data_IF_664450411377
#
_entry.id   IF_664450411377
#
_cell.length_a   1.000
_cell.length_b   1.000
_cell.length_c   1.000
_cell.angle_alpha   90.00
_cell.angle_beta   90.00
_cell.angle_gamma   90.00
#
_symmetry.space_group_name_H-M   'P 1'
#
loop_
_entity.id
_entity.type
_entity.pdbx_description
1 polymer ?
#
# COMPACT_ATOMS: atom_id res chain seq x y z
N UNK A 1 11.92 -20.35 -60.13
CA UNK A 1 11.78 -19.78 -58.37
C UNK A 1 12.38 -18.59 -58.42
N UNK A 2 11.37 -17.41 -58.09
CA UNK A 2 12.15 -15.80 -57.88
C UNK A 2 11.47 -14.92 -57.67
N UNK A 3 11.29 -14.50 -56.46
CA UNK A 3 11.04 -13.57 -55.69
C UNK A 3 9.40 -12.56 -56.02
N UNK A 4 8.81 -11.79 -55.09
CA UNK A 4 8.30 -10.31 -54.79
C UNK A 4 7.60 -10.00 -55.68
N UNK A 5 6.19 -9.48 -54.92
CA UNK A 5 5.71 -7.67 -54.68
C UNK A 5 4.43 -7.79 -53.97
N UNK A 6 4.63 -7.06 -53.24
CA UNK A 6 3.82 -5.97 -52.23
C UNK A 6 2.62 -4.95 -53.05
N UNK A 7 1.83 -4.66 -52.81
CA UNK A 7 0.79 -3.70 -52.77
C UNK A 7 -0.37 -4.17 -53.10
N UNK A 8 -1.69 -3.81 -52.51
CA UNK A 8 -1.97 -2.32 -51.66
C UNK A 8 -3.22 -2.58 -51.30
N UNK A 9 -3.82 -2.20 -49.81
CA UNK A 9 -4.18 -1.75 -48.93
C UNK A 9 -4.77 -1.29 -47.88
N UNK A 10 -4.48 0.25 -47.88
CA UNK A 10 -4.01 0.74 -46.79
C UNK A 10 -4.57 2.25 -47.17
N UNK A 11 -5.91 2.61 -46.66
CA UNK A 11 -6.28 4.35 -46.28
C UNK A 11 -7.64 3.74 -46.41
N UNK A 12 -8.54 3.87 -45.09
CA UNK A 12 -9.89 4.64 -44.82
C UNK A 12 -9.83 4.33 -43.39
N UNK A 13 -9.51 5.29 -42.37
CA UNK A 13 -9.23 4.94 -40.95
C UNK A 13 -9.08 6.67 -40.13
N UNK A 14 -8.26 7.09 -41.05
CA UNK A 14 -7.93 8.43 -40.36
C UNK A 14 -8.65 10.13 -40.44
N UNK A 15 -9.73 10.09 -40.63
CA UNK A 15 -10.68 11.04 -40.63
C UNK A 15 -11.84 11.61 -39.28
N UNK A 16 -11.70 10.43 -38.30
CA UNK A 16 -12.84 10.64 -37.08
C UNK A 16 -11.50 11.77 -36.24
N UNK A 17 -10.39 10.88 -35.60
CA UNK A 17 -9.03 11.57 -34.59
C UNK A 17 -8.92 12.53 -35.09
N UNK A 18 -8.63 13.55 -36.64
CA UNK A 18 -8.14 14.40 -36.62
C UNK A 18 -9.17 15.87 -36.34
N UNK A 19 -10.76 15.58 -37.19
CA UNK A 19 -11.65 16.82 -36.14
C UNK A 19 -11.72 16.79 -34.94
N UNK A 20 -12.13 15.94 -34.21
CA UNK A 20 -12.10 15.53 -32.60
C UNK A 20 -10.45 16.27 -32.29
N UNK A 21 -9.70 15.71 -32.66
CA UNK A 21 -8.14 16.65 -32.26
C UNK A 21 -8.12 18.19 -32.52
N UNK A 22 -8.45 18.67 -33.63
CA UNK A 22 -8.67 20.08 -34.36
C UNK A 22 -9.78 21.16 -32.79
N UNK A 23 -10.43 20.62 -33.00
CA UNK A 23 -11.77 20.63 -31.76
C UNK A 23 -11.05 20.82 -30.49
N UNK A 24 -10.10 20.41 -30.08
CA UNK A 24 -9.87 20.14 -28.94
C UNK A 24 -8.67 20.53 -28.68
N UNK A 25 -7.31 21.48 -29.36
CA UNK A 25 -6.57 22.18 -29.32
C UNK A 25 -6.73 23.60 -29.82
N UNK A 26 -7.94 23.97 -29.90
CA UNK A 26 -7.72 25.33 -30.51
C UNK A 26 -8.52 26.37 -29.43
N UNK A 27 -7.93 27.61 -29.39
CA UNK A 27 -8.50 28.37 -28.54
C UNK A 27 -9.54 28.83 -29.23
N UNK A 28 -10.91 29.58 -28.15
CA UNK A 28 -11.95 30.33 -28.61
C UNK A 28 -12.06 30.92 -29.71
N UNK A 29 -10.85 31.88 -29.84
CA UNK A 29 -10.12 32.62 -30.95
C UNK A 29 -10.49 32.42 -32.46
N UNK A 30 -9.95 30.76 -32.25
CA UNK A 30 -10.11 30.65 -34.11
C UNK A 30 -11.30 29.97 -34.57
N UNK A 31 -12.30 29.72 -33.30
CA UNK A 31 -13.43 29.13 -34.05
C UNK A 31 -14.58 30.27 -34.53
N UNK A 32 -14.25 31.85 -33.70
CA UNK A 32 -14.48 33.07 -34.06
C UNK A 32 -14.81 33.71 -35.61
N UNK A 33 -14.01 32.79 -36.79
CA UNK A 33 -14.28 33.53 -37.59
C UNK A 33 -14.58 32.84 -38.85
N UNK A 34 -15.33 31.29 -38.37
CA UNK A 34 -15.84 30.34 -39.77
C UNK A 34 -17.92 30.48 -39.75
N UNK A 35 -18.41 31.19 -40.57
CA UNK A 35 -19.37 31.73 -40.62
C UNK A 35 -20.86 30.40 -40.85
N UNK A 36 -20.34 29.70 -40.12
CA UNK A 36 -20.86 28.06 -39.53
C UNK A 36 -21.32 27.55 -38.51
N UNK A 37 -20.92 28.61 -37.40
CA UNK A 37 -21.42 28.76 -36.23
C UNK A 37 -23.06 29.11 -36.06
N UNK A 38 -23.83 28.35 -34.94
CA UNK A 38 -24.95 28.54 -34.80
C UNK A 38 -25.18 29.64 -34.33
N UNK A 39 -24.04 30.57 -33.41
CA UNK A 39 -24.44 31.30 -32.41
C UNK A 39 -24.56 32.96 -33.73
N UNK A 40 -23.07 32.39 -34.54
CA UNK A 40 -23.46 33.98 -35.66
C UNK A 40 -25.03 33.97 -36.67
N UNK A 41 -25.81 33.25 -35.94
CA UNK A 41 -27.47 33.17 -36.31
C UNK A 41 -27.82 33.50 -35.54
N UNK A 42 -27.75 34.11 -33.92
CA UNK A 42 -28.58 34.20 -33.04
C UNK A 42 -29.42 32.82 -32.87
N UNK A 43 -28.88 31.80 -32.54
CA UNK A 43 -29.33 30.38 -32.32
C UNK A 43 -28.39 30.01 -31.47
N UNK A 44 -28.78 29.41 -30.07
CA UNK A 44 -28.35 29.18 -28.92
C UNK A 44 -28.70 27.54 -29.02
N UNK A 45 -27.91 26.66 -29.55
CA UNK A 45 -28.08 25.30 -29.51
C UNK A 45 -28.22 24.64 -28.55
N UNK A 46 -27.97 24.81 -27.41
CA UNK A 46 -28.30 24.71 -26.27
C UNK A 46 -30.04 24.30 -25.83
N UNK A 47 -30.76 24.88 -26.39
CA UNK A 47 -32.02 25.20 -26.23
C UNK A 47 -32.87 24.10 -27.03
N UNK A 48 -32.54 23.24 -28.09
CA UNK A 48 -32.53 22.70 -28.85
C UNK A 48 -32.08 20.85 -28.60
N UNK A 49 -31.01 20.50 -27.97
CA UNK A 49 -30.48 19.49 -27.27
C UNK A 49 -30.96 19.16 -25.57
N UNK A 50 -31.25 17.90 -25.74
CA UNK A 50 -31.80 17.81 -24.50
C UNK A 50 -31.30 15.93 -24.08
N UNK A 51 -31.28 15.73 -22.85
CA UNK A 51 -30.65 14.53 -22.56
C UNK A 51 -31.67 13.44 -21.46
N UNK A 52 -31.93 12.18 -21.66
CA UNK A 52 -32.77 11.76 -20.93
C UNK A 52 -32.42 11.08 -19.92
N UNK A 53 -32.20 11.15 -18.63
CA UNK A 53 -31.59 10.74 -17.25
C UNK A 53 -33.11 9.94 -16.55
N UNK A 54 -33.35 9.08 -16.54
CA UNK A 54 -34.13 8.13 -15.70
C UNK A 54 -35.39 8.43 -16.48
N UNK A 55 -35.81 8.01 -17.88
CA UNK A 55 -36.56 8.49 -18.50
C UNK A 55 -37.28 9.97 -18.36
N UNK A 56 -36.51 10.85 -17.77
CA UNK A 56 -37.05 12.26 -17.95
C UNK A 56 -36.44 13.28 -18.66
N UNK A 57 -36.41 13.96 -19.34
CA UNK A 57 -36.26 15.15 -20.69
C UNK A 57 -35.57 16.13 -19.95
N UNK A 58 -34.15 16.42 -20.14
CA UNK A 58 -33.32 17.89 -19.45
C UNK A 58 -32.99 18.38 -20.54
N UNK A 59 -33.59 19.70 -20.63
CA UNK A 59 -32.70 20.58 -21.81
C UNK A 59 -31.44 21.12 -21.43
N UNK A 60 -30.19 21.13 -22.31
CA UNK A 60 -28.67 21.29 -21.92
C UNK A 60 -28.92 22.64 -21.13
N UNK A 61 -29.89 23.55 -21.61
CA UNK A 61 -29.85 24.97 -21.15
C UNK A 61 -30.38 24.71 -19.51
N UNK A 62 -30.83 23.94 -19.02
CA UNK A 62 -31.48 23.96 -17.47
C UNK A 62 -30.50 22.91 -16.89
N UNK A 63 -29.27 21.95 -17.56
CA UNK A 63 -28.43 21.62 -17.09
C UNK A 63 -27.13 22.39 -16.88
N UNK A 64 -27.36 23.30 -17.33
CA UNK A 64 -25.78 24.42 -17.64
C UNK A 64 -25.87 25.92 -16.93
N UNK A 65 -26.97 25.95 -15.96
CA UNK A 65 -27.65 27.44 -15.54
C UNK A 65 -27.57 26.66 -14.02
N UNK A 66 -27.52 27.46 -13.45
CA UNK A 66 -27.91 27.49 -11.70
C UNK A 66 -29.13 27.57 -11.44
N UNK A 67 -29.93 27.18 -10.40
CA UNK A 67 -28.77 26.51 -9.07
C UNK A 67 -28.46 24.81 -9.89
N UNK A 68 -28.55 24.70 -11.24
CA UNK A 68 -28.13 23.26 -11.52
C UNK A 68 -29.58 22.16 -11.12
N UNK A 69 -29.38 20.99 -11.68
CA UNK A 69 -30.36 19.54 -11.24
C UNK A 69 -29.59 18.83 -10.27
N UNK A 70 -31.23 18.90 -9.49
CA UNK A 70 -30.44 17.88 -8.32
C UNK A 70 -31.11 16.39 -8.82
N UNK A 71 -30.61 15.85 -8.60
CA UNK A 71 -30.39 14.12 -9.39
C UNK A 71 -29.58 13.24 -8.14
N UNK A 72 -29.47 14.13 -6.94
CA UNK A 72 -29.34 12.83 -5.88
C UNK A 72 -30.06 12.15 -5.67
N UNK A 73 -29.39 10.29 -5.43
CA UNK A 73 -29.95 9.21 -5.22
C UNK A 73 -30.33 8.53 -6.47
N UNK A 74 -30.17 9.05 -7.73
CA UNK A 74 -30.27 8.86 -8.88
C UNK A 74 -29.14 7.57 -9.00
N UNK A 75 -29.35 6.62 -9.84
CA UNK A 75 -28.48 5.69 -10.24
C UNK A 75 -27.12 6.08 -11.06
N UNK A 76 -26.12 6.47 -10.90
CA UNK A 76 -25.22 7.32 -11.51
C UNK A 76 -24.30 6.55 -12.45
N UNK A 77 -24.87 4.88 -12.52
CA UNK A 77 -24.40 3.98 -13.87
C UNK A 77 -25.33 3.73 -14.88
N UNK A 78 -26.69 4.24 -14.93
CA UNK A 78 -27.56 4.32 -15.55
C UNK A 78 -27.55 5.22 -17.04
N UNK A 79 -27.44 4.76 -18.02
CA UNK A 79 -27.50 5.40 -19.49
C UNK A 79 -28.09 6.56 -20.13
N UNK A 80 -27.43 7.39 -19.89
CA UNK A 80 -27.95 8.76 -21.03
C UNK A 80 -27.69 8.73 -22.07
N UNK A 81 -29.24 9.35 -22.87
CA UNK A 81 -29.26 9.57 -24.59
C UNK A 81 -29.72 10.43 -24.44
N UNK A 82 -29.14 11.20 -25.43
CA UNK A 82 -29.46 12.68 -26.13
C UNK A 82 -30.97 12.43 -26.80
N UNK A 83 -31.35 13.65 -26.77
CA UNK A 83 -32.53 13.92 -27.79
C UNK A 83 -32.35 15.41 -28.16
N UNK A 84 -32.48 15.65 -29.74
CA UNK A 84 -32.74 16.93 -30.48
C UNK A 84 -33.71 17.42 -31.24
N UNK A 85 -34.24 18.43 -30.87
CA UNK A 85 -35.36 18.58 -31.76
C UNK A 85 -35.05 19.74 -32.97
N UNK A 86 -34.84 19.26 -33.75
CA UNK A 86 -34.85 18.98 -35.33
C UNK A 86 -35.20 19.80 -36.18
N UNK A 87 -36.91 19.76 -35.31
CA UNK A 87 -37.69 20.36 -35.63
C UNK A 87 -37.95 22.21 -35.73
N UNK A 88 -37.43 22.23 -34.28
CA UNK A 88 -37.03 23.76 -33.77
C UNK A 88 -36.20 24.54 -34.35
N UNK A 89 -34.91 23.43 -34.53
CA UNK A 89 -33.81 23.60 -34.85
C UNK A 89 -33.37 24.14 -36.72
N UNK A 90 -34.41 23.43 -37.01
CA UNK A 90 -34.63 23.92 -38.81
C UNK A 90 -35.42 24.94 -38.77
N UNK A 91 -36.63 25.01 -37.85
CA UNK A 91 -37.17 26.41 -38.07
C UNK A 91 -36.95 27.73 -37.50
N UNK A 92 -35.70 27.45 -36.77
CA UNK A 92 -34.76 28.72 -36.20
C UNK A 92 -34.08 28.97 -37.05
N UNK A 93 -33.53 28.18 -38.44
CA UNK A 93 -32.31 28.07 -39.23
C UNK A 93 -33.16 28.76 -40.06
N UNK A 94 -34.29 28.50 -40.95
CA UNK A 94 -35.65 28.93 -41.64
C UNK A 94 -35.76 30.49 -41.39
N UNK A 95 -35.67 30.80 -39.76
CA UNK A 95 -35.97 32.33 -39.18
C UNK A 95 -34.61 33.16 -39.65
N UNK A 96 -33.35 32.61 -39.41
CA UNK A 96 -32.24 33.08 -39.81
C UNK A 96 -31.73 32.85 -41.33
N UNK A 97 -32.77 32.98 -42.14
CA UNK A 97 -32.69 33.18 -43.96
C UNK A 97 -32.03 31.72 -44.45
N UNK A 98 -32.26 30.62 -43.72
CA UNK A 98 -31.56 29.38 -44.44
C UNK A 98 -33.14 28.85 -45.20
N UNK A 99 -32.37 28.44 -46.64
CA UNK A 99 -33.67 27.81 -47.68
C UNK A 99 -33.79 25.76 -47.23
N UNK A 100 -32.57 25.46 -46.60
CA UNK A 100 -31.94 24.15 -46.23
C UNK A 100 -33.03 23.68 -45.03
N UNK A 101 -33.40 22.21 -44.93
CA UNK A 101 -33.82 21.43 -44.13
C UNK A 101 -32.27 20.91 -44.04
N UNK A 102 -32.11 20.72 -42.56
CA UNK A 102 -30.87 20.17 -42.09
C UNK A 102 -31.20 18.69 -40.63
N UNK A 103 -30.61 18.03 -40.97
CA UNK A 103 -30.24 16.68 -39.62
C UNK A 103 -29.20 16.96 -39.06
N UNK A 104 -29.37 15.69 -38.06
CA UNK A 104 -28.07 15.64 -37.06
C UNK A 104 -26.67 15.26 -37.73
N UNK A 105 -25.82 15.68 -37.62
CA UNK A 105 -24.54 15.50 -38.34
C UNK A 105 -23.81 14.24 -37.50
N UNK A 106 -23.27 13.24 -38.09
CA UNK A 106 -22.63 12.33 -37.19
C UNK A 106 -21.52 12.67 -36.34
N UNK A 107 -21.12 13.56 -36.93
CA UNK A 107 -19.23 14.59 -35.83
C UNK A 107 -19.85 15.07 -34.93
N UNK A 108 -21.39 14.92 -34.65
CA UNK A 108 -21.87 15.47 -33.04
C UNK A 108 -21.02 14.95 -31.96
N UNK A 109 -20.63 15.42 -31.28
CA UNK A 109 -19.83 14.48 -29.92
C UNK A 109 -20.12 15.25 -28.88
N UNK A 110 -19.45 14.45 -27.92
CA UNK A 110 -19.60 14.88 -26.33
C UNK A 110 -18.12 14.48 -26.02
N UNK A 111 -17.32 15.65 -25.13
CA UNK A 111 -15.82 14.69 -24.04
C UNK A 111 -15.92 15.23 -22.85
N UNK A 112 -15.31 14.46 -22.11
CA UNK A 112 -14.68 14.52 -20.80
C UNK A 112 -13.39 14.37 -20.96
N UNK A 113 -12.62 14.49 -19.76
CA UNK A 113 -11.49 14.80 -19.03
C UNK A 113 -11.13 13.69 -18.36
N UNK A 114 -10.25 12.72 -18.26
CA UNK A 114 -9.49 11.67 -16.86
C UNK A 114 -8.71 12.27 -16.34
N UNK A 115 -7.98 13.11 -17.39
CA UNK A 115 -6.47 13.67 -17.11
C UNK A 115 -6.45 14.87 -18.30
N UNK A 116 -5.84 16.04 -17.99
CA UNK A 116 -5.64 17.15 -18.56
C UNK A 116 -5.22 17.06 -20.01
N UNK A 117 -4.27 16.27 -20.60
CA UNK A 117 -4.31 15.80 -22.08
C UNK A 117 -4.91 14.90 -22.79
N UNK A 118 -6.07 13.88 -22.04
CA UNK A 118 -6.37 13.16 -22.86
C UNK A 118 -8.39 12.88 -22.68
N UNK A 119 -9.01 13.81 -23.90
CA UNK A 119 -9.96 13.33 -23.81
C UNK A 119 -10.64 12.51 -24.25
N UNK A 120 -11.62 11.54 -23.52
CA UNK A 120 -12.54 10.57 -23.98
C UNK A 120 -13.81 11.39 -24.84
N UNK A 121 -14.03 10.76 -25.65
CA UNK A 121 -14.68 11.34 -26.98
C UNK A 121 -15.87 10.44 -27.16
N UNK A 122 -17.18 10.57 -27.15
CA UNK A 122 -18.19 9.95 -27.35
C UNK A 122 -19.06 10.87 -28.43
N UNK A 123 -19.98 9.53 -29.39
CA UNK A 123 -20.65 10.14 -30.39
C UNK A 123 -22.27 9.70 -30.30
N UNK A 124 -23.06 10.52 -30.93
CA UNK A 124 -24.24 10.44 -31.09
C UNK A 124 -24.83 9.19 -32.34
N UNK A 125 -25.59 8.50 -31.72
CA UNK A 125 -25.47 7.13 -32.58
C UNK A 125 -27.30 7.16 -32.79
N UNK A 126 -27.59 6.90 -33.22
CA UNK A 126 -29.27 6.90 -33.65
C UNK A 126 -29.97 5.49 -32.95
N UNK A 127 -30.33 5.86 -31.98
CA UNK A 127 -31.36 4.45 -31.44
C UNK A 127 -32.88 3.89 -31.67
N UNK A 128 -33.52 4.87 -33.12
CA UNK A 128 -34.35 4.02 -33.75
C UNK A 128 -35.94 4.70 -32.95
N UNK A 129 -35.63 5.42 -31.76
CA UNK A 129 -36.70 5.93 -31.18
C UNK A 129 -37.44 7.33 -31.04
N UNK A 130 -36.41 8.38 -31.82
CA UNK A 130 -36.21 9.53 -31.93
C UNK A 130 -34.78 10.40 -30.81
N UNK A 131 -34.09 8.93 -30.03
CA UNK A 131 -32.94 9.50 -29.09
C UNK A 131 -31.81 8.94 -29.83
N UNK A 132 -30.55 9.24 -29.02
CA UNK A 132 -29.62 9.28 -29.58
C UNK A 132 -28.65 8.42 -28.60
N UNK A 133 -28.45 7.07 -28.67
CA UNK A 133 -27.34 6.71 -27.85
C UNK A 133 -25.84 7.50 -27.82
N UNK A 134 -25.49 8.10 -26.47
CA UNK A 134 -24.26 8.38 -26.55
C UNK A 134 -22.95 7.60 -26.15
N UNK A 135 -21.73 7.25 -27.44
CA UNK A 135 -21.18 6.07 -27.17
C UNK A 135 -19.51 6.59 -27.35
N UNK A 136 -18.97 5.83 -26.46
CA UNK A 136 -17.55 5.78 -26.72
C UNK A 136 -16.62 5.44 -27.79
N UNK A 137 -15.64 5.25 -27.87
CA UNK A 137 -14.79 5.02 -29.47
C UNK A 137 -14.83 2.80 -29.03
N UNK A 138 -15.50 2.51 -27.95
CA UNK A 138 -15.28 1.14 -27.46
C UNK A 138 -16.99 0.65 -27.98
N UNK A 139 -17.99 1.68 -28.02
CA UNK A 139 -19.53 1.69 -28.19
C UNK A 139 -19.94 1.25 -26.84
N UNK A 140 -19.06 1.69 -25.43
CA UNK A 140 -19.58 2.01 -24.24
C UNK A 140 -20.54 3.03 -23.86
N UNK A 141 -21.73 3.18 -23.47
CA UNK A 141 -22.75 4.20 -22.92
C UNK A 141 -22.19 5.26 -22.35
N UNK A 142 -22.70 6.25 -22.58
CA UNK A 142 -22.43 7.20 -21.73
C UNK A 142 -23.37 6.97 -20.18
N UNK A 143 -22.76 7.20 -19.32
CA UNK A 143 -23.29 7.12 -17.91
C UNK A 143 -23.76 8.57 -17.11
N UNK A 144 -24.72 8.60 -16.28
CA UNK A 144 -24.94 9.79 -15.73
C UNK A 144 -23.60 10.12 -14.96
N UNK A 145 -22.81 9.45 -14.54
CA UNK A 145 -21.84 9.80 -14.09
C UNK A 145 -20.60 10.60 -15.20
N UNK A 146 -20.06 9.54 -15.91
CA UNK A 146 -19.90 10.05 -17.13
C UNK A 146 -20.24 11.32 -18.13
N UNK A 147 -21.38 11.82 -17.67
CA UNK A 147 -22.12 13.07 -18.28
C UNK A 147 -22.04 14.08 -17.05
N UNK A 148 -21.70 13.92 -15.84
CA UNK A 148 -21.37 14.71 -14.77
C UNK A 148 -19.68 15.37 -15.17
N UNK A 149 -19.08 15.11 -15.57
CA UNK A 149 -17.63 15.03 -16.22
C UNK A 149 -17.66 15.63 -17.41
N UNK A 150 -18.50 15.72 -17.94
CA UNK A 150 -18.69 16.00 -19.85
C UNK A 150 -18.22 17.87 -19.45
N UNK A 151 -16.87 18.20 -20.48
CA UNK A 151 -16.21 19.26 -20.76
C UNK A 151 -16.33 20.16 -21.86
N UNK A 152 -16.86 19.07 -23.01
CA UNK A 152 -17.59 19.96 -24.43
C UNK A 152 -18.38 19.14 -24.63
N UNK A 153 -19.27 20.23 -25.34
CA UNK A 153 -20.91 19.20 -26.66
C UNK A 153 -20.41 20.13 -27.68
N UNK A 154 -20.34 19.38 -28.54
CA UNK A 154 -20.58 19.95 -29.90
C UNK A 154 -21.60 18.94 -30.66
N UNK A 155 -22.75 20.32 -30.71
CA UNK A 155 -23.55 19.95 -31.97
C UNK A 155 -23.76 20.10 -33.39
N UNK A 156 -23.45 19.27 -34.47
CA UNK A 156 -23.40 19.69 -35.83
C UNK A 156 -24.48 18.76 -36.48
N UNK A 157 -25.20 19.98 -37.45
CA UNK A 157 -26.13 19.93 -38.76
C UNK A 157 -26.05 20.06 -39.67
N UNK A 158 -26.23 18.89 -40.67
CA UNK A 158 -25.72 19.42 -41.86
C UNK A 158 -27.38 18.66 -42.91
N UNK A 159 -27.06 19.29 -44.20
CA UNK A 159 -28.28 18.52 -45.53
C UNK A 159 -28.38 17.67 -45.29
N UNK A 160 -27.65 16.34 -44.95
CA UNK A 160 -27.34 14.94 -44.64
C UNK A 160 -26.61 14.66 -43.53
N UNK A 161 -26.73 13.42 -42.82
CA UNK A 161 -26.33 12.93 -41.87
C UNK A 161 -24.52 12.73 -42.47
N UNK A 162 -24.18 12.73 -43.78
CA UNK A 162 -22.71 12.84 -44.17
C UNK A 162 -22.31 13.92 -45.01
N UNK A 163 -23.25 15.15 -45.06
CA UNK A 163 -22.74 16.43 -45.56
C UNK A 163 -21.28 16.77 -45.36
N UNK A 164 -20.30 16.89 -46.01
CA UNK A 164 -19.10 18.13 -46.03
C UNK A 164 -19.37 19.42 -45.21
N UNK A 165 -20.40 19.81 -45.88
CA UNK A 165 -21.15 21.22 -45.48
C UNK A 165 -21.83 21.38 -44.30
N UNK A 166 -21.61 21.50 -42.61
CA UNK A 166 -22.61 21.81 -41.58
C UNK A 166 -22.52 23.15 -40.58
N UNK A 167 -23.64 23.24 -40.22
CA UNK A 167 -23.69 24.28 -39.47
C UNK A 167 -23.48 23.56 -37.63
N UNK A 168 -22.56 24.32 -36.67
CA UNK A 168 -22.24 23.66 -35.85
C UNK A 168 -22.47 24.36 -34.61
N UNK A 169 -23.17 24.19 -33.39
CA UNK A 169 -22.93 25.14 -31.80
C UNK A 169 -21.94 24.25 -30.44
N UNK A 170 -21.62 24.99 -29.97
CA UNK A 170 -20.22 24.37 -29.33
C UNK A 170 -19.91 25.45 -28.29
N UNK A 171 -20.05 24.59 -27.19
CA UNK A 171 -19.13 25.25 -26.40
C UNK A 171 -17.62 24.75 -26.24
N UNK A 172 -16.96 26.17 -25.31
CA UNK A 172 -15.33 26.48 -25.02
C UNK A 172 -15.32 24.87 -23.90
N UNK A 173 -14.16 24.55 -24.22
CA UNK A 173 -13.93 23.64 -22.94
C UNK A 173 -13.73 24.03 -21.51
N UNK A 174 -15.12 23.38 -21.12
CA UNK A 174 -15.64 24.30 -19.70
C UNK A 174 -15.49 23.11 -18.81
N UNK A 175 -14.73 23.52 -17.42
CA UNK A 175 -14.80 22.74 -16.38
C UNK A 175 -16.48 22.69 -15.77
N UNK A 176 -16.36 21.62 -15.13
CA UNK A 176 -18.31 21.65 -14.13
C UNK A 176 -19.07 21.93 -15.53
N UNK A 177 -19.21 21.88 -16.68
CA UNK A 177 -19.90 22.32 -17.52
C UNK A 177 -21.76 21.97 -17.27
N UNK A 178 -21.90 20.75 -16.96
CA UNK A 178 -23.49 20.54 -16.37
C UNK A 178 -23.31 20.65 -14.80
N UNK A 179 -24.37 21.07 -14.35
CA UNK A 179 -24.51 21.65 -12.75
C UNK A 179 -25.28 20.38 -12.51
N UNK A 180 -24.83 19.68 -11.88
CA UNK A 180 -25.55 18.36 -11.99
C UNK A 180 -25.45 18.03 -10.33
N UNK A 181 -26.21 17.81 -9.35
CA UNK A 181 -26.01 17.59 -7.80
C UNK A 181 -25.79 15.92 -7.78
N UNK A 182 -25.04 15.44 -8.49
CA UNK A 182 -24.14 14.32 -8.38
C UNK A 182 -23.24 13.41 -7.74
N UNK A 183 -22.41 14.46 -8.28
CA UNK A 183 -20.81 14.91 -7.48
C UNK A 183 -20.57 14.73 -6.25
N UNK A 184 -21.52 15.63 -5.49
CA UNK A 184 -21.41 16.09 -4.45
C UNK A 184 -20.13 17.15 -4.41
N UNK A 185 -19.67 17.26 -3.42
CA UNK A 185 -18.28 17.94 -2.81
C UNK A 185 -16.60 16.63 -2.86
N UNK A 186 -16.07 16.75 -3.91
CA UNK A 186 -14.63 15.49 -3.73
C UNK A 186 -13.47 16.46 -3.21
N UNK A 187 -12.62 15.81 -3.03
CA UNK A 187 -11.25 16.47 -2.86
C UNK A 187 -10.40 16.34 -4.39
N UNK A 188 -9.76 16.91 -3.69
CA UNK A 188 -8.87 17.14 -5.03
C UNK A 188 -7.52 16.46 -4.96
N UNK A 189 -7.07 15.64 -5.86
CA UNK A 189 -5.75 14.62 -5.68
C UNK A 189 -4.78 15.21 -6.62
N UNK A 190 -3.57 15.29 -6.12
CA UNK A 190 -2.55 15.87 -6.66
C UNK A 190 -1.00 14.89 -6.93
N UNK A 191 -0.24 14.44 -7.82
CA UNK A 191 1.31 13.90 -7.53
C UNK A 191 1.79 15.21 -7.57
N UNK A 192 2.72 15.04 -6.57
CA UNK A 192 3.47 16.66 -5.79
C UNK A 192 5.32 16.16 -6.18
N UNK A 193 5.75 16.48 -7.16
CA UNK A 193 6.95 16.33 -7.84
C UNK A 193 7.48 17.62 -7.24
N UNK A 194 8.86 17.32 -6.42
CA UNK A 194 9.77 17.95 -5.62
C UNK A 194 10.95 18.07 -7.02
N UNK A 195 11.53 18.98 -7.32
CA UNK A 195 12.38 18.96 -8.42
C UNK A 195 13.74 20.00 -8.50
N UNK A 196 14.76 19.90 -9.01
CA UNK A 196 15.74 20.77 -8.76
C UNK A 196 15.33 21.50 -9.91
N UNK A 197 16.69 22.92 -10.07
CA UNK A 197 16.42 23.61 -11.13
C UNK A 197 16.32 23.20 -12.38
N UNK A 198 17.36 22.37 -12.67
CA UNK A 198 17.27 21.30 -14.17
C UNK A 198 16.01 20.38 -14.46
N UNK A 199 15.15 20.60 -13.51
CA UNK A 199 13.76 19.26 -13.77
C UNK A 199 14.06 18.42 -13.00
N UNK A 200 14.81 17.76 -12.74
CA UNK A 200 14.97 16.47 -12.33
C UNK A 200 14.18 16.73 -11.10
N UNK A 201 13.48 15.45 -10.74
CA UNK A 201 12.41 14.70 -9.87
C UNK A 201 13.78 13.89 -8.58
N UNK A 202 13.64 14.77 -7.45
CA UNK A 202 14.19 14.67 -6.06
C UNK A 202 13.29 13.71 -5.20
N UNK A 203 11.84 14.04 -5.00
CA UNK A 203 10.80 12.90 -4.68
C UNK A 203 9.58 13.41 -5.32
N UNK A 204 9.02 12.38 -5.15
CA UNK A 204 7.25 12.54 -5.52
C UNK A 204 6.63 11.96 -4.80
N UNK A 205 5.36 12.98 -4.17
CA UNK A 205 4.50 12.08 -3.00
C UNK A 205 2.74 12.40 -3.28
N UNK A 206 1.99 11.91 -3.41
CA UNK A 206 0.65 11.65 -3.45
C UNK A 206 0.05 12.92 -2.49
N UNK A 207 -0.59 13.64 -2.77
CA UNK A 207 -1.14 14.40 -2.02
C UNK A 207 -3.18 15.00 -1.81
N UNK A 208 -3.24 14.97 -0.92
CA UNK A 208 -5.05 15.00 -0.91
C UNK A 208 -5.45 16.25 -0.48
N UNK A 209 -6.29 17.17 -0.73
CA UNK A 209 -7.23 18.45 -0.28
C UNK A 209 -7.92 18.04 1.02
N UNK A 210 -7.55 18.93 2.53
CA UNK A 210 -8.65 18.85 3.54
C UNK A 210 -9.81 19.23 3.02
N UNK A 211 -9.77 20.05 2.32
CA UNK A 211 -11.00 20.72 1.91
C UNK A 211 -11.78 19.65 0.60
N UNK A 212 -13.26 19.84 0.54
CA UNK A 212 -14.27 19.64 -0.53
C UNK A 212 -14.34 20.59 -1.43
N UNK A 213 -14.59 20.38 -2.48
CA UNK A 213 -15.11 21.85 -3.10
C UNK A 213 -15.84 21.02 -4.59
N UNK A 214 -17.31 21.42 -5.19
CA UNK A 214 -17.47 21.10 -6.67
C UNK A 214 -16.37 20.47 -8.18
N UNK A 215 -17.15 19.90 -8.52
CA UNK A 215 -15.78 19.37 -9.38
C UNK A 215 -15.44 20.62 -10.40
N UNK A 216 -14.31 20.73 -10.51
CA UNK A 216 -14.19 21.62 -11.70
C UNK A 216 -13.36 22.91 -11.04
N UNK A 217 -13.97 23.45 -9.71
CA UNK A 217 -13.71 24.16 -9.13
C UNK A 217 -12.40 24.41 -8.98
N UNK A 218 -11.43 25.45 -8.57
CA UNK A 218 -10.13 25.55 -8.12
C UNK A 218 -10.06 26.02 -6.94
N UNK A 219 -8.79 25.08 -6.26
CA UNK A 219 -8.55 25.36 -5.01
C UNK A 219 -7.06 25.66 -5.36
N UNK A 220 -6.07 26.82 -4.82
CA UNK A 220 -4.90 27.24 -4.68
C UNK A 220 -4.61 25.98 -3.38
N UNK A 221 -3.05 25.55 -3.77
CA UNK A 221 -2.45 24.62 -2.57
C UNK A 221 -1.34 25.28 -2.65
N UNK A 222 -1.25 26.03 -1.22
CA UNK A 222 -0.13 26.50 -0.95
C UNK A 222 0.75 25.46 -0.69
N UNK A 223 2.14 25.77 -0.82
CA UNK A 223 3.26 25.06 -1.27
C UNK A 223 3.76 25.01 0.48
N UNK A 224 3.58 25.72 1.24
CA UNK A 224 3.83 25.44 3.10
C UNK A 224 2.65 24.57 3.34
N UNK A 225 1.57 23.98 2.91
CA UNK A 225 0.73 23.16 3.69
C UNK A 225 0.77 21.35 2.72
N UNK A 226 1.62 21.36 1.95
CA UNK A 226 2.34 20.45 0.94
C UNK A 226 3.29 19.27 2.53
N UNK A 227 3.17 18.17 1.96
CA UNK A 227 3.76 17.06 2.70
C UNK A 227 5.23 17.94 2.92
N UNK A 228 5.94 17.86 4.00
CA UNK A 228 7.41 18.26 4.12
C UNK A 228 8.51 16.86 3.70
N UNK A 229 9.33 17.73 3.11
CA UNK A 229 10.06 16.44 2.07
C UNK A 229 11.36 16.28 2.77
N UNK A 230 11.44 17.02 4.15
CA UNK A 230 13.22 16.96 5.42
C UNK A 230 13.89 18.43 4.97
N UNK A 231 14.77 19.08 5.73
CA UNK A 231 15.02 20.09 6.11
C UNK A 231 16.07 20.44 4.37
N UNK A 232 16.32 19.13 3.83
CA UNK A 232 17.47 19.15 2.96
C UNK A 232 17.17 19.80 1.56
N UNK A 233 16.42 21.12 1.67
CA UNK A 233 15.60 21.33 0.23
C UNK A 233 15.01 23.03 0.79
N UNK A 234 15.43 24.09 0.38
CA UNK A 234 14.71 25.33 0.21
C UNK A 234 13.39 25.06 -0.91
N UNK A 235 12.57 25.90 -0.82
CA UNK A 235 11.75 25.99 -1.84
C UNK A 235 12.71 27.13 -3.10
N UNK A 236 12.01 27.06 -4.00
CA UNK A 236 12.80 28.03 -4.84
C UNK A 236 12.13 28.54 -5.95
N UNK A 237 12.35 29.66 -6.77
CA UNK A 237 10.96 30.15 -7.16
C UNK A 237 9.45 31.02 -7.04
N UNK A 238 8.61 30.66 -7.65
CA UNK A 238 7.20 30.76 -6.90
C UNK A 238 7.18 29.95 -5.96
N UNK A 239 6.75 30.96 -4.59
CA UNK A 239 6.62 29.85 -3.84
C UNK A 239 5.34 29.51 -2.60
N UNK A 240 4.42 30.27 -3.67
CA UNK A 240 2.96 30.95 -3.23
C UNK A 240 2.31 29.50 -3.06
N UNK A 241 2.01 28.56 -4.33
CA UNK A 241 1.13 27.42 -4.38
C UNK A 241 0.96 27.12 -5.76
N UNK A 242 0.04 26.17 -5.94
CA UNK A 242 -0.54 25.83 -7.44
C UNK A 242 -1.70 25.58 -7.18
N UNK A 243 -2.56 25.87 -8.25
CA UNK A 243 -3.87 25.91 -8.79
C UNK A 243 -3.94 24.47 -8.80
N UNK A 244 -5.27 23.62 -8.63
CA UNK A 244 -5.77 22.58 -8.78
C UNK A 244 -7.14 22.64 -8.65
N UNK A 245 -7.68 21.46 -9.80
CA UNK A 245 -8.93 21.45 -9.70
C UNK A 245 -9.46 20.34 -9.08
N UNK A 246 -10.56 20.51 -8.23
CA UNK A 246 -11.36 19.50 -7.43
C UNK A 246 -11.34 18.46 -8.67
N UNK A 247 -11.89 16.71 -8.40
CA UNK A 247 -12.10 15.52 -9.02
C UNK A 247 -11.39 15.43 -10.44
N UNK A 248 -10.17 16.44 -10.78
CA UNK A 248 -9.39 15.73 -11.74
C UNK A 248 -7.71 14.97 -11.10
N UNK A 249 -7.32 14.24 -11.80
CA UNK A 249 -5.98 14.53 -12.04
C UNK A 249 -5.07 15.18 -12.05
N UNK A 250 -4.35 16.01 -10.57
CA UNK A 250 -3.37 16.91 -10.84
C UNK A 250 -2.32 16.81 -10.79
N UNK A 251 -1.30 17.63 -11.24
CA UNK A 251 0.16 17.44 -10.94
C UNK A 251 0.73 18.88 -10.27
N UNK A 252 1.07 19.00 -9.32
CA UNK A 252 2.18 20.47 -8.85
C UNK A 252 3.77 19.48 -8.93
N UNK A 253 3.71 21.01 -9.58
CA UNK A 253 5.42 20.39 -9.87
C UNK A 253 6.12 21.72 -9.01
N UNK A 254 7.11 21.02 -7.80
CA UNK A 254 7.56 22.19 -6.21
C UNK A 254 8.88 22.48 -7.13
N UNK A 255 9.40 23.85 -7.27
CA UNK A 255 11.10 23.86 -7.44
C UNK A 255 11.42 23.83 -6.21
N UNK A 256 12.79 23.14 -5.97
CA UNK A 256 13.44 23.20 -5.11
C UNK A 256 14.98 23.44 -5.20
N UNK A 257 15.90 23.74 -4.35
CA UNK A 257 17.09 23.84 -4.13
C UNK A 257 17.74 23.02 -3.52
N UNK A 258 18.40 22.25 -3.27
CA UNK A 258 19.00 21.04 -2.81
C UNK A 258 19.53 21.49 -1.74
N UNK A 259 19.89 20.95 -0.24
CA UNK A 259 20.72 21.63 0.73
C UNK A 259 21.83 20.23 0.87
N UNK A 260 22.73 19.70 0.96
CA UNK A 260 23.25 18.47 1.45
C UNK A 260 23.29 18.05 2.70
N UNK A 261 22.33 16.74 2.75
CA UNK A 261 22.60 16.15 4.16
C UNK A 261 23.65 16.26 4.82
N UNK A 262 23.65 16.66 6.02
CA UNK A 262 24.60 16.37 7.18
C UNK A 262 24.80 15.14 7.89
N UNK A 263 25.76 14.35 7.59
CA UNK A 263 25.43 12.99 7.81
C UNK A 263 26.57 12.30 9.18
N UNK A 264 27.51 13.87 9.45
CA UNK A 264 27.90 13.93 10.47
C UNK A 264 27.93 12.81 11.78
N UNK A 265 26.14 13.87 12.05
CA UNK A 265 25.89 12.79 13.13
C UNK A 265 26.03 11.04 13.30
N UNK A 266 25.00 10.97 12.35
CA UNK A 266 24.68 9.14 11.70
C UNK A 266 25.99 8.63 11.88
N UNK A 267 27.39 9.26 11.00
CA UNK A 267 28.58 8.23 11.10
C UNK A 267 29.06 8.32 12.24
N UNK A 268 29.32 9.15 13.37
CA UNK A 268 29.37 9.24 14.36
C UNK A 268 28.68 8.28 15.08
N UNK A 269 27.76 7.98 15.17
CA UNK A 269 26.99 6.79 16.18
C UNK A 269 26.94 5.45 15.23
N UNK A 270 27.10 5.72 13.81
CA UNK A 270 27.24 3.80 13.43
C UNK A 270 28.74 3.63 13.84
N UNK A 271 29.57 4.48 13.80
CA UNK A 271 31.05 3.91 14.50
C UNK A 271 31.10 3.79 15.98
N UNK A 272 29.69 4.61 17.25
CA UNK A 272 30.37 3.87 18.14
C UNK A 272 29.71 2.80 18.72
N UNK A 273 28.64 2.49 17.54
CA UNK A 273 27.73 0.97 17.73
C UNK A 273 28.86 -0.08 17.34
N UNK A 274 29.31 -0.05 15.92
CA UNK A 274 30.04 -0.87 15.45
C UNK A 274 31.57 -1.28 16.51
N UNK A 275 31.97 -0.42 17.38
CA UNK A 275 32.96 -0.43 18.23
C UNK A 275 32.25 -1.32 19.68
N UNK A 276 31.20 -0.90 19.97
CA UNK A 276 30.57 -1.54 21.19
C UNK A 276 30.11 -2.78 20.66
N UNK A 277 29.56 -3.39 19.43
CA UNK A 277 29.63 -4.66 18.95
C UNK A 277 30.50 -5.37 19.18
N UNK A 278 32.14 -5.23 19.07
CA UNK A 278 33.17 -5.32 18.81
C UNK A 278 33.57 -5.92 20.10
N UNK A 279 33.21 -5.08 21.42
CA UNK A 279 33.58 -5.35 22.55
C UNK A 279 32.54 -5.74 23.35
N UNK A 280 31.53 -6.35 22.86
CA UNK A 280 30.39 -7.13 23.37
C UNK A 280 30.51 -8.65 23.39
N UNK A 281 30.43 -9.37 24.22
CA UNK A 281 30.48 -11.07 24.37
C UNK A 281 29.55 -11.14 25.38
N UNK A 282 28.20 -12.03 24.97
CA UNK A 282 27.20 -12.42 25.92
C UNK A 282 26.44 -11.73 26.82
N UNK A 283 26.30 -10.59 27.19
CA UNK A 283 25.96 -9.83 27.88
C UNK A 283 24.59 -9.89 27.25
N UNK A 284 23.88 -9.56 26.42
CA UNK A 284 22.67 -8.92 26.34
C UNK A 284 21.89 -10.10 25.30
N UNK A 285 20.55 -9.76 25.15
CA UNK A 285 19.70 -10.86 24.75
C UNK A 285 19.68 -10.76 23.27
N UNK A 286 19.51 -11.73 22.49
CA UNK A 286 19.64 -11.97 21.11
C UNK A 286 18.49 -11.04 20.52
N UNK A 287 17.38 -11.30 20.61
CA UNK A 287 16.50 -10.11 20.09
C UNK A 287 16.78 -9.04 20.21
N UNK A 288 17.31 -8.10 21.26
CA UNK A 288 17.71 -6.96 21.88
C UNK A 288 19.14 -6.45 20.53
N UNK A 289 19.91 -7.67 20.65
CA UNK A 289 20.92 -7.72 19.94
C UNK A 289 20.74 -7.44 18.30
N UNK A 290 19.74 -8.07 18.12
CA UNK A 290 19.01 -8.23 16.29
C UNK A 290 18.73 -6.94 15.82
N UNK A 291 17.65 -6.50 16.57
CA UNK A 291 17.16 -5.26 16.31
C UNK A 291 18.35 -3.83 16.27
N UNK A 292 19.35 -4.23 17.05
CA UNK A 292 21.00 -3.11 17.41
C UNK A 292 21.16 -3.34 15.97
N UNK A 293 21.70 -4.40 15.27
CA UNK A 293 22.22 -4.88 14.03
C UNK A 293 21.57 -4.42 12.89
N UNK A 294 20.49 -4.68 12.89
CA UNK A 294 19.32 -4.34 11.73
C UNK A 294 19.36 -2.52 11.84
N UNK A 295 18.87 -2.30 12.75
CA UNK A 295 19.28 -0.54 13.18
C UNK A 295 20.32 0.14 12.29
N UNK A 296 21.87 -0.46 12.76
CA UNK A 296 22.86 -0.15 12.56
C UNK A 296 23.15 -0.18 10.74
N UNK A 297 22.35 -1.48 10.16
CA UNK A 297 22.60 -2.22 8.41
C UNK A 297 21.77 -0.77 7.76
N UNK A 298 20.57 -1.03 8.22
CA UNK A 298 19.81 0.08 7.70
C UNK A 298 20.67 1.94 8.34
N UNK A 299 21.19 2.18 9.29
CA UNK A 299 21.95 3.05 9.19
C UNK A 299 23.31 3.29 7.92
N UNK A 300 23.49 2.63 7.68
CA UNK A 300 24.68 2.24 6.81
C UNK A 300 24.22 2.06 5.14
N UNK A 301 23.52 1.61 4.81
CA UNK A 301 22.80 1.64 3.82
C UNK A 301 22.11 3.73 3.12
N UNK A 302 21.59 4.32 4.28
CA UNK A 302 21.45 5.50 4.55
C UNK A 302 23.42 6.22 3.57
N UNK A 303 24.26 5.67 4.90
CA UNK A 303 25.02 6.31 4.55
C UNK A 303 26.32 5.72 2.74
N UNK A 304 25.53 5.07 2.57
CA UNK A 304 25.92 4.20 1.11
C UNK A 304 25.65 4.97 -0.31
N UNK A 305 23.96 5.60 0.42
CA UNK A 305 23.48 6.68 -0.19
C UNK A 305 22.88 7.61 -0.40
N UNK A 306 24.53 8.81 -0.42
CA UNK A 306 24.40 9.63 0.31
C UNK A 306 23.85 10.52 -0.84
N UNK A 307 24.21 10.33 -2.21
CA UNK A 307 24.14 10.94 -3.47
C UNK A 307 22.20 11.40 -3.52
N UNK A 308 21.75 10.73 -3.02
CA UNK A 308 19.97 10.12 -2.51
C UNK A 308 19.15 10.50 -1.63
N UNK A 309 19.97 10.70 -0.20
CA UNK A 309 19.57 10.47 0.83
C UNK A 309 18.58 12.43 1.37
N UNK A 310 17.95 12.14 2.27
CA UNK A 310 17.71 13.50 2.76
C UNK A 310 17.50 13.52 4.30
N UNK A 311 17.84 14.92 4.43
CA UNK A 311 17.94 15.19 5.81
C UNK A 311 17.31 14.38 6.77
N UNK A 312 15.79 13.92 6.52
CA UNK A 312 14.71 13.17 7.34
C UNK A 312 15.24 11.67 7.37
N UNK A 313 15.97 11.55 5.97
CA UNK A 313 16.31 9.53 6.13
C UNK A 313 17.52 9.73 7.06
N UNK A 314 18.49 10.99 7.28
CA UNK A 314 19.56 10.43 8.26
C UNK A 314 19.08 11.07 9.70
N UNK A 315 18.04 11.51 9.53
CA UNK A 315 17.81 12.12 10.77
C UNK A 315 16.71 10.39 11.31
N UNK A 316 16.09 10.49 10.55
CA UNK A 316 15.28 9.00 11.00
C UNK A 316 15.91 7.56 11.51
N UNK A 317 17.26 7.27 10.50
CA UNK A 317 18.29 6.15 10.89
C UNK A 317 18.91 6.84 12.02
N UNK A 318 19.69 7.83 12.86
CA UNK A 318 19.77 8.13 13.61
C UNK A 318 19.47 7.77 14.86
N UNK A 319 17.84 8.00 14.77
CA UNK A 319 16.88 7.70 15.96
C UNK A 319 16.76 6.53 15.98
N UNK A 320 16.47 5.65 15.12
CA UNK A 320 16.11 4.36 14.87
C UNK A 320 17.41 3.70 15.79
N UNK A 321 18.97 3.95 14.77
CA UNK A 321 20.03 3.58 15.37
C UNK A 321 20.39 3.73 17.15
N UNK A 322 19.74 5.27 17.51
CA UNK A 322 20.44 5.79 18.77
C UNK A 322 19.02 4.54 19.85
N UNK A 323 17.96 4.44 19.52
CA UNK A 323 16.82 3.90 20.06
C UNK A 323 17.43 2.26 20.14
N UNK A 324 18.05 1.63 19.07
CA UNK A 324 18.14 0.24 19.32
C UNK A 324 19.33 0.26 20.51
N UNK A 325 20.44 1.21 20.34
CA UNK A 325 21.21 0.72 21.67
C UNK A 325 20.91 1.30 22.96
N UNK A 326 19.95 2.00 23.02
CA UNK A 326 19.28 2.19 24.32
C UNK A 326 18.43 1.18 24.79
N UNK A 327 17.69 0.61 23.88
CA UNK A 327 16.84 -0.45 24.45
C UNK A 327 17.50 -1.90 24.45
N UNK A 328 18.23 -2.11 23.87
CA UNK A 328 19.65 -3.04 24.73
C UNK A 328 18.82 -3.92 25.45
N UNK A 329 18.64 -4.67 26.03
CA UNK A 329 18.18 -5.83 27.10
C UNK A 329 19.54 -7.24 28.00
N UNK A 330 19.99 -6.75 29.25
CA UNK A 330 20.72 -7.63 29.91
C UNK A 330 20.32 -9.17 29.92
N UNK A 331 21.07 -10.02 29.78
CA UNK A 331 21.02 -11.34 29.59
C UNK A 331 20.85 -11.58 31.49
N UNK A 332 19.63 -11.95 31.46
CA UNK A 332 19.13 -11.94 33.57
C UNK A 332 20.22 -13.35 33.81
N UNK A 333 21.32 -13.12 34.22
CA UNK A 333 21.76 -14.46 35.21
C UNK A 333 20.66 -14.68 36.22
N UNK A 334 19.80 -15.80 36.08
CA UNK A 334 18.99 -16.75 36.96
C UNK A 334 20.02 -16.61 38.13
N UNK A 335 19.96 -16.52 39.35
CA UNK A 335 20.62 -16.53 40.57
C UNK A 335 20.04 -17.91 40.89
N UNK A 336 20.78 -18.92 40.65
CA UNK A 336 20.64 -20.39 41.18
C UNK A 336 20.54 -19.92 42.84
N UNK A 337 19.71 -20.56 43.55
CA UNK A 337 19.94 -20.81 45.30
C UNK A 337 20.22 -22.08 45.24
N UNK A 338 21.43 -22.17 45.80
CA UNK A 338 21.85 -23.73 46.32
C UNK A 338 21.81 -23.30 47.32
N UNK A 339 21.73 -23.16 48.41
CA UNK A 339 21.29 -22.86 49.84
C UNK A 339 21.23 -24.32 50.55
N UNK A 340 19.68 -24.61 49.91
CA UNK A 340 19.11 -25.79 50.56
C UNK A 340 20.08 -27.32 50.21
N UNK A 341 20.64 -26.85 49.11
CA UNK A 341 21.86 -28.27 48.28
C UNK A 341 22.89 -28.16 49.22
N UNK A 342 23.01 -27.01 49.61
CA UNK A 342 24.45 -27.27 50.37
C UNK A 342 24.49 -27.86 51.60
N UNK A 343 23.04 -27.27 52.44
CA UNK A 343 22.78 -27.60 53.77
C UNK A 343 22.82 -29.06 53.57
N UNK A 344 21.85 -29.87 52.85
CA UNK A 344 21.28 -30.86 52.59
C UNK A 344 22.60 -32.43 52.21
N UNK A 345 23.63 -31.34 51.40
CA UNK A 345 24.87 -32.58 51.45
C UNK A 345 25.80 -32.66 52.76
N UNK A 346 25.97 -31.25 53.33
CA UNK A 346 26.18 -31.27 54.40
C UNK A 346 25.96 -32.46 55.88
N UNK A 347 24.80 -32.03 55.87
CA UNK A 347 23.64 -33.35 56.46
C UNK A 347 23.87 -34.26 56.31
N UNK A 348 24.31 -35.05 54.98
CA UNK A 348 23.97 -36.21 54.71
C UNK A 348 25.30 -36.65 54.84
N UNK A 349 26.68 -36.29 54.92
CA UNK A 349 27.94 -36.26 54.92
C UNK A 349 27.84 -36.21 56.25
N UNK A 350 27.83 -35.48 57.05
CA UNK A 350 27.46 -35.58 58.90
C UNK A 350 27.03 -36.94 59.02
N UNK A 351 25.96 -37.43 58.59
CA UNK A 351 25.55 -38.68 58.54
C UNK A 351 25.92 -39.90 58.33
N UNK A 352 26.89 -39.85 57.22
CA UNK A 352 27.72 -40.80 56.91
C UNK A 352 28.96 -40.74 57.66
N UNK A 353 29.04 -39.94 57.84
CA UNK A 353 30.44 -40.06 59.07
C UNK A 353 30.11 -40.40 60.66
N UNK A 354 29.08 -40.20 61.25
CA UNK A 354 28.67 -40.74 62.44
C UNK A 354 27.54 -41.63 62.67
N UNK A 355 27.25 -42.32 61.57
CA UNK A 355 26.22 -43.32 61.71
C UNK A 355 27.28 -44.58 62.28
N UNK A 356 26.22 -45.25 63.01
CA UNK A 356 27.09 -46.57 64.11
C UNK A 356 25.93 -47.74 63.25
N UNK A 357 24.79 -47.53 62.49
CA UNK A 357 23.61 -48.47 61.83
C UNK A 357 24.13 -48.96 60.95
N UNK A 358 23.99 -50.17 60.78
CA UNK A 358 24.29 -51.22 59.61
C UNK A 358 23.09 -50.46 58.44
N UNK A 359 23.43 -50.54 57.27
CA UNK A 359 22.38 -50.34 56.36
C UNK A 359 22.48 -51.60 55.35
N UNK A 360 21.78 -51.41 54.22
CA UNK A 360 21.87 -52.49 52.98
C UNK A 360 22.44 -52.15 52.08
N UNK A 361 23.33 -52.71 51.54
CA UNK A 361 24.33 -52.20 50.40
C UNK A 361 23.38 -51.59 49.21
N UNK A 362 22.37 -51.76 48.89
CA UNK A 362 21.52 -51.03 47.84
C UNK A 362 20.86 -49.88 48.20
N UNK A 363 20.52 -49.67 49.73
CA UNK A 363 19.74 -48.44 50.06
C UNK A 363 21.45 -47.38 50.17
N UNK A 364 22.58 -47.94 51.05
CA UNK A 364 23.91 -47.23 51.03
C UNK A 364 24.36 -46.70 50.18
N UNK A 365 24.37 -47.71 48.63
CA UNK A 365 25.26 -46.61 47.41
C UNK A 365 24.11 -46.04 46.38
N UNK A 366 22.25 -46.20 46.99
CA UNK A 366 21.76 -44.94 46.54
C UNK A 366 21.61 -43.58 47.06
N UNK A 367 22.24 -43.59 48.03
CA UNK A 367 22.46 -42.41 48.82
C UNK A 367 23.99 -41.90 48.13
N UNK A 368 25.32 -42.79 48.57
CA UNK A 368 26.28 -42.32 47.74
C UNK A 368 26.30 -41.56 46.50
N UNK A 369 25.34 -42.49 45.26
CA UNK A 369 25.38 -42.20 44.09
C UNK A 369 24.27 -40.72 43.92
N UNK A 370 23.24 -40.29 44.93
CA UNK A 370 22.50 -38.96 44.89
C UNK A 370 23.46 -37.82 45.45
N UNK A 371 24.25 -38.23 46.68
CA UNK A 371 25.06 -37.23 47.17
C UNK A 371 26.59 -36.60 45.85
N UNK A 372 27.10 -37.79 45.39
CA UNK A 372 28.03 -37.65 44.41
C UNK A 372 27.01 -35.98 43.11
N UNK A 373 26.20 -36.51 43.00
CA UNK A 373 25.36 -35.80 42.08
C UNK A 373 25.02 -34.65 42.23
N UNK A 374 24.37 -34.11 43.77
CA UNK A 374 24.58 -33.02 44.62
C UNK A 374 25.64 -31.95 44.32
N UNK A 375 26.36 -32.78 44.62
CA UNK A 375 28.30 -32.31 45.07
C UNK A 375 28.46 -31.59 43.16
N UNK A 376 28.60 -32.28 42.23
CA UNK A 376 28.58 -32.08 41.07
C UNK A 376 28.21 -30.54 40.20
N UNK A 377 26.57 -30.14 40.66
CA UNK A 377 25.43 -29.10 40.80
C UNK A 377 26.52 -28.25 41.15
N UNK A 378 26.95 -28.43 42.56
CA UNK A 378 27.23 -27.58 43.51
C UNK A 378 28.84 -26.84 42.45
N UNK A 379 29.34 -27.70 42.56
CA UNK A 379 31.18 -27.36 41.51
C UNK A 379 30.81 -26.65 40.43
N UNK A 380 29.57 -26.26 39.55
CA UNK A 380 29.70 -25.39 38.44
C UNK A 380 28.16 -24.84 38.54
N UNK A 381 28.04 -23.74 39.60
CA UNK A 381 26.73 -23.01 39.94
C UNK A 381 26.35 -22.20 38.73
N UNK A 382 27.51 -22.19 37.91
CA UNK A 382 26.98 -21.00 36.40
C UNK A 382 26.40 -21.42 35.38
N UNK A 383 26.28 -22.72 35.54
CA UNK A 383 25.33 -23.87 34.25
C UNK A 383 24.35 -24.67 35.08
N UNK A 384 24.11 -24.70 36.07
CA UNK A 384 22.89 -24.91 37.34
C UNK A 384 22.04 -24.15 36.74
N UNK A 385 19.98 -25.21 36.85
CA UNK A 385 19.06 -24.41 36.67
C UNK A 385 18.58 -24.80 38.03
N UNK A 386 17.86 -23.89 38.57
CA UNK A 386 17.23 -24.18 39.75
C UNK A 386 16.56 -25.68 39.66
N UNK A 387 16.14 -26.09 38.77
CA UNK A 387 15.37 -27.63 38.85
C UNK A 387 15.85 -28.67 39.01
N UNK A 388 17.26 -28.37 38.63
CA UNK A 388 18.11 -29.31 38.55
C UNK A 388 18.72 -29.54 40.07
N UNK A 389 18.58 -27.86 40.44
CA UNK A 389 19.49 -28.07 41.79
C UNK A 389 17.63 -28.86 43.13
N UNK A 390 16.83 -28.19 42.51
CA UNK A 390 15.57 -28.94 43.44
C UNK A 390 15.44 -30.45 43.41
N UNK A 391 15.41 -30.89 42.09
CA UNK A 391 15.47 -32.36 41.82
C UNK A 391 16.74 -33.00 42.22
N UNK A 392 17.88 -32.52 42.54
CA UNK A 392 19.22 -33.01 43.64
C UNK A 392 18.84 -32.72 44.52
N UNK A 393 18.51 -31.97 45.21
CA UNK A 393 17.90 -31.73 47.04
C UNK A 393 16.88 -33.02 47.08
N UNK A 394 15.98 -32.67 46.00
CA UNK A 394 14.73 -34.30 46.28
C UNK A 394 15.74 -35.41 46.44
N UNK A 395 16.14 -35.59 45.56
CA UNK A 395 16.76 -36.80 45.20
C UNK A 395 17.72 -37.29 46.41
N UNK A 396 18.57 -36.32 46.75
CA UNK A 396 19.67 -36.59 48.07
C UNK A 396 18.57 -36.92 49.25
N UNK A 397 17.38 -35.99 49.62
CA UNK A 397 16.65 -36.34 50.64
C UNK A 397 16.14 -37.37 50.36
N UNK A 398 15.38 -38.30 49.66
CA UNK A 398 14.65 -39.30 49.18
C UNK A 398 15.65 -40.62 49.49
N UNK A 399 16.44 -40.59 48.82
CA UNK A 399 17.83 -41.81 49.31
C UNK A 399 18.09 -41.51 50.85
N UNK A 400 18.46 -40.01 51.32
CA UNK A 400 18.36 -40.48 52.99
C UNK A 400 17.17 -41.31 53.50
N UNK A 401 16.12 -40.88 53.36
CA UNK A 401 14.94 -41.29 53.93
C UNK A 401 14.61 -42.70 53.52
N UNK A 402 15.48 -43.00 52.40
CA UNK A 402 14.87 -44.40 51.74
C UNK A 402 16.14 -45.78 52.29
N UNK A 403 17.18 -45.12 53.29
CA UNK A 403 17.78 -46.42 54.19
C UNK A 403 17.17 -47.50 54.73
N UNK A 404 17.40 -48.24 54.66
CA UNK A 404 17.10 -49.93 55.46
C UNK A 404 17.89 -50.17 56.07
N UNK A 405 17.94 -50.38 57.59
CA UNK A 405 18.98 -50.74 58.26
C UNK A 405 18.51 -52.37 58.45
N UNK A 406 20.20 -52.87 58.75
CA UNK A 406 20.36 -54.11 58.58
C UNK A 406 20.05 -55.10 60.13
N UNK A 407 18.74 -55.72 59.97
CA UNK A 407 18.18 -56.58 61.44
C UNK A 407 18.87 -57.88 60.94
N UNK A 408 18.96 -58.25 62.26
CA UNK A 408 19.36 -60.14 62.30
C UNK A 408 18.58 -60.92 62.16
N UNK A 409 16.69 -60.65 61.12
CA UNK A 409 16.68 -61.55 60.53
C UNK A 409 16.83 -61.45 58.69
N UNK A 410 17.26 -60.23 58.54
CA UNK A 410 17.87 -60.11 56.87
C UNK A 410 19.05 -60.99 56.25
N UNK A 411 19.52 -62.13 57.40
CA UNK A 411 20.32 -63.04 56.90
C UNK A 411 18.99 -64.45 55.85
N UNK A 412 18.93 -64.14 54.55
CA UNK A 412 18.56 -64.85 53.72
C UNK A 412 16.82 -64.32 53.45
N UNK A 413 16.26 -63.69 52.35
CA UNK A 413 15.93 -64.40 51.33
C UNK A 413 15.82 -63.59 50.09
N UNK A 414 16.28 -63.87 48.88
CA UNK A 414 16.15 -63.45 47.62
C UNK A 414 14.76 -63.25 47.14
N UNK A 415 13.99 -62.60 46.92
CA UNK A 415 12.90 -63.45 45.56
C UNK A 415 12.05 -63.37 46.06
N UNK A 416 11.10 -62.12 46.00
CA UNK A 416 9.36 -62.74 46.18
C UNK A 416 8.41 -61.56 45.22
N UNK A 417 8.33 -61.13 44.07
CA UNK A 417 7.41 -60.45 43.66
C UNK A 417 5.87 -60.73 43.64
N UNK A 418 5.25 -60.25 43.92
CA UNK A 418 3.76 -59.61 43.64
C UNK A 418 3.23 -58.00 43.69
N UNK A 419 2.41 -57.63 42.31
CA UNK A 419 1.92 -56.63 42.28
C UNK A 419 0.65 -56.30 42.83
N UNK A 420 0.30 -55.01 42.84
CA UNK A 420 -0.95 -54.16 42.59
C UNK A 420 -1.38 -53.48 41.83
N UNK A 421 -1.96 -53.35 40.75
CA UNK A 421 -2.16 -52.37 39.40
C UNK A 421 -2.69 -51.20 39.62
N UNK A 422 -2.06 -50.10 39.19
CA UNK A 422 -2.59 -49.04 38.18
C UNK A 422 -3.89 -48.59 38.71
N UNK A 423 -3.94 -46.87 37.93
CA UNK A 423 -3.84 -47.09 36.06
C UNK A 423 -3.25 -45.62 35.82
N UNK A 424 -1.91 -45.92 34.81
CA UNK A 424 -1.63 -44.80 33.92
C UNK A 424 -1.64 -43.27 33.98
N UNK A 425 -1.15 -42.81 33.44
CA UNK A 425 -0.71 -42.08 32.30
C UNK A 425 0.83 -41.65 31.92
N UNK A 426 1.51 -42.18 30.23
CA UNK A 426 2.00 -41.83 29.74
C UNK A 426 4.09 -42.40 30.04
N UNK A 427 3.71 -43.79 29.35
CA UNK A 427 5.80 -43.61 28.97
C UNK A 427 5.75 -43.09 27.69
N UNK A 428 6.91 -42.74 27.52
CA UNK A 428 8.11 -43.44 27.25
C UNK A 428 9.77 -42.86 27.39
N UNK A 429 10.38 -43.69 28.26
CA UNK A 429 11.73 -43.75 28.76
C UNK A 429 12.50 -44.61 27.78
N UNK A 430 13.57 -43.93 26.97
CA UNK A 430 15.38 -44.53 26.86
C UNK A 430 15.46 -45.48 26.14
N UNK A 431 16.65 -45.22 25.67
CA UNK A 431 18.16 -46.57 25.15
C UNK A 431 17.71 -47.12 23.78
N UNK A 432 18.43 -46.86 22.73
CA UNK A 432 20.12 -46.22 22.42
C UNK A 432 20.47 -48.05 21.97
N UNK A 433 20.75 -47.54 20.63
CA UNK A 433 21.36 -48.40 19.48
C UNK A 433 22.67 -47.40 18.87
N UNK A 434 23.92 -47.80 18.64
CA UNK A 434 25.04 -47.53 18.07
C UNK A 434 25.12 -47.42 16.47
N UNK A 435 25.75 -46.06 16.15
CA UNK A 435 27.03 -47.03 15.01
C UNK A 435 26.62 -45.96 13.38
N UNK A 436 27.19 -45.14 13.02
CA UNK A 436 28.01 -44.95 11.72
C UNK A 436 27.15 -44.74 10.34
N UNK A 437 27.64 -43.92 9.65
CA UNK A 437 28.28 -44.31 8.55
C UNK A 437 27.14 -43.62 6.98
N UNK A 438 27.91 -42.36 6.47
CA UNK A 438 27.56 -42.02 4.99
C UNK A 438 26.28 -41.85 4.58
N UNK A 439 26.14 -40.48 3.86
CA UNK A 439 25.41 -40.32 2.30
C UNK A 439 24.66 -40.57 1.95
N UNK A 440 23.89 -39.59 1.24
CA UNK A 440 23.58 -39.29 -0.05
C UNK A 440 22.62 -37.85 0.06
N UNK A 441 23.03 -37.14 -1.04
CA UNK A 441 22.22 -35.86 -1.66
C UNK A 441 20.65 -35.85 -1.98
N UNK A 442 20.24 -35.44 -2.15
CA UNK A 442 19.61 -34.20 -3.36
C UNK A 442 17.67 -33.87 -2.86
N UNK A 443 18.07 -32.36 -2.14
CA UNK A 443 17.50 -31.21 -3.32
C UNK A 443 15.90 -30.83 -3.74
N UNK A 444 15.94 -30.16 -3.57
CA UNK A 444 14.64 -28.95 -4.12
C UNK A 444 13.74 -29.07 -2.86
N UNK A 445 13.31 -28.07 -2.36
CA UNK A 445 12.31 -27.15 -2.82
C UNK A 445 11.28 -27.51 -2.04
N UNK A 446 10.24 -26.26 -1.48
CA UNK A 446 10.16 -25.07 -1.71
C UNK A 446 9.58 -24.10 -0.30
N UNK A 447 10.01 -22.95 0.12
CA UNK A 447 8.97 -21.96 0.20
C UNK A 447 7.83 -21.67 -0.14
N UNK A 448 7.06 -21.59 0.83
CA UNK A 448 5.76 -20.92 1.63
C UNK A 448 5.28 -19.83 -0.14
N UNK A 449 4.43 -19.61 -0.39
CA UNK A 449 3.36 -18.65 -1.22
C UNK A 449 2.25 -18.77 -1.32
N UNK A 450 1.59 -18.29 -0.21
CA UNK A 450 -0.11 -18.79 -1.05
C UNK A 450 -0.06 -17.04 -2.00
N UNK A 451 -1.06 -17.50 -2.83
CA UNK A 451 -1.76 -16.60 -3.73
C UNK A 451 -1.94 -14.84 -3.67
N UNK A 452 -1.50 -14.28 -4.15
CA UNK A 452 -1.87 -13.07 -4.92
C UNK A 452 -2.36 -12.75 -6.50
N UNK A 453 -3.53 -13.26 -7.04
CA UNK A 453 -3.65 -13.36 -8.39
C UNK A 453 -4.28 -11.57 -9.15
N UNK A 454 -3.64 -11.57 -9.93
CA UNK A 454 -3.90 -10.52 -10.72
C UNK A 454 -4.96 -9.25 -11.14
N UNK A 455 -5.20 -8.23 -11.32
CA UNK A 455 -4.39 -7.91 -12.66
C UNK A 455 -3.98 -6.17 -12.69
#
# INVERSE_FOLDING_TARGET
MKKNIFKKAGRVFTSLALAVSICLTMSVSVFAKNGNDLENKNINYRDYLYFVIDGKDYKMTDLTTEPGVDLSGSNVSAEVYAKVDMDGLNAAMKASGSKDTFVLHKNTYMSRYEKSTEPIVYNFQDAGNGTYAIVDKSGAHMTLDNLAHVATVGLYIGKTADSSSYYFGMDAVVTNLFKLNILGKVTAKATVNYKNAEGTILKQLEYETETTGYWGENVLVEYANLPLIGTSYNLAGDTTGAWISYGYENEINVTVERIEPVFTGLETKVAEVEEFLNKTEDKYTEESMTALTNALEAAKNILANKDNAIQADVDDALTVLTDAKDKLVLVQEETVNLKALQDKVAEVEKFLAETKTEYTKESMKALKDALADAKAILADPKNAKQADVDNALKTLTKAKEGLVPVTSDSKGTEAAKQEAKAPVTGDHSFAGITLLASMLCLAAGTIVFVKRKHI
#
